data_IF_407129074734
#
_entry.id   IF_407129074734
#
_cell.length_a   1.000
_cell.length_b   1.000
_cell.length_c   1.000
_cell.angle_alpha   90.00
_cell.angle_beta   90.00
_cell.angle_gamma   90.00
#
_symmetry.space_group_name_H-M   'P 1'
#
loop_
_entity.id
_entity.type
_entity.pdbx_description
1 polymer ?
#
# COMPACT_ATOMS: atom_id res chain seq x y z
N UNK A 1 -65.22 0.90 -8.83
CA UNK A 1 -65.63 -0.88 -8.42
C UNK A 1 -64.70 -1.16 -7.81
N UNK A 2 -64.56 -1.75 -6.59
CA UNK A 2 -64.38 -2.14 -5.57
C UNK A 2 -64.17 -3.73 -5.48
N UNK A 3 -62.94 -4.50 -5.67
CA UNK A 3 -63.19 -5.94 -5.30
C UNK A 3 -61.93 -6.35 -4.01
N UNK A 4 -62.58 -6.78 -3.52
CA UNK A 4 -61.54 -7.25 -1.97
C UNK A 4 -62.22 -8.99 -2.27
N UNK A 5 -61.51 -9.97 -2.35
CA UNK A 5 -60.98 -11.19 -1.82
C UNK A 5 -59.53 -11.38 -1.58
N UNK A 6 -58.90 -11.35 -0.45
CA UNK A 6 -58.81 -12.13 1.06
C UNK A 6 -58.08 -13.39 0.66
N UNK A 7 -56.74 -13.89 1.50
CA UNK A 7 -56.39 -15.06 2.03
C UNK A 7 -55.76 -16.13 1.17
N UNK A 8 -54.73 -16.69 1.04
CA UNK A 8 -54.06 -17.35 2.47
C UNK A 8 -52.73 -17.59 2.29
N UNK A 9 -52.11 -18.00 2.97
CA UNK A 9 -50.63 -18.35 3.43
C UNK A 9 -49.94 -19.18 2.74
N UNK A 10 -48.62 -19.09 2.57
CA UNK A 10 -47.42 -20.06 2.58
C UNK A 10 -45.94 -19.35 2.57
N UNK A 11 -45.47 -19.82 3.37
CA UNK A 11 -43.98 -19.37 4.03
C UNK A 11 -42.78 -19.65 2.46
N UNK A 12 -42.04 -19.04 2.26
CA UNK A 12 -40.77 -19.32 2.07
C UNK A 12 -39.52 -17.72 2.71
N UNK A 13 -39.53 -17.73 4.04
CA UNK A 13 -38.35 -17.24 4.50
C UNK A 13 -37.06 -18.17 4.33
N UNK A 14 -36.42 -17.84 2.49
CA UNK A 14 -35.33 -18.04 2.53
C UNK A 14 -34.55 -17.31 3.53
N UNK A 15 -34.24 -17.93 4.95
CA UNK A 15 -33.76 -18.18 5.81
C UNK A 15 -32.20 -18.34 5.40
N UNK A 16 -31.43 -16.98 4.46
CA UNK A 16 -29.66 -17.00 4.51
C UNK A 16 -29.62 -17.52 6.00
N UNK A 17 -29.71 -18.69 6.00
CA UNK A 17 -28.52 -19.76 6.79
C UNK A 17 -26.79 -19.40 5.39
N UNK A 18 -26.05 -17.95 5.12
CA UNK A 18 -25.14 -17.90 5.66
C UNK A 18 -24.70 -18.65 6.50
N UNK A 19 -24.52 -19.62 6.18
CA UNK A 19 -23.00 -20.14 7.05
C UNK A 19 -22.17 -18.78 7.10
N UNK A 20 -22.44 -18.71 8.32
CA UNK A 20 -21.21 -17.69 8.96
C UNK A 20 -20.08 -18.69 8.82
N UNK A 21 -19.15 -19.11 7.84
CA UNK A 21 -18.02 -18.62 8.43
C UNK A 21 -17.58 -17.16 7.88
N UNK A 22 -17.81 -16.84 9.57
CA UNK A 22 -16.55 -15.71 9.77
C UNK A 22 -15.68 -16.15 9.00
N UNK A 23 -15.28 -15.65 7.73
CA UNK A 23 -13.75 -15.51 7.69
C UNK A 23 -13.55 -14.35 8.84
N UNK A 24 -12.68 -14.98 9.69
CA UNK A 24 -12.07 -14.43 10.75
C UNK A 24 -10.99 -13.42 9.47
N UNK A 25 -11.21 -12.68 8.82
CA UNK A 25 -10.25 -11.90 8.24
C UNK A 25 -9.90 -10.74 9.54
N UNK A 26 -9.08 -11.56 10.19
CA UNK A 26 -8.34 -11.16 11.32
C UNK A 26 -6.79 -11.66 10.99
N UNK A 27 -6.70 -10.70 9.80
CA UNK A 27 -5.17 -10.56 9.43
C UNK A 27 -4.33 -10.42 10.34
N UNK A 28 -3.08 -11.01 10.67
CA UNK A 28 -2.26 -10.84 11.96
C UNK A 28 -2.24 -9.69 12.50
N UNK A 29 -2.81 -8.34 11.71
CA UNK A 29 -2.87 -6.68 12.24
C UNK A 29 -1.71 -6.16 11.66
N UNK A 30 -0.14 -6.95 11.28
CA UNK A 30 0.77 -6.63 11.26
C UNK A 30 1.55 -5.35 10.16
N UNK A 31 1.62 -4.48 10.04
CA UNK A 31 1.51 -3.58 8.87
C UNK A 31 2.96 -3.55 8.43
N UNK A 32 3.50 -3.85 7.14
CA UNK A 32 4.93 -3.95 6.35
C UNK A 32 5.35 -2.26 6.94
N UNK A 33 6.90 -3.02 6.94
CA UNK A 33 7.95 -1.47 7.63
C UNK A 33 8.85 -1.78 6.23
N UNK A 34 8.54 -0.42 5.29
CA UNK A 34 9.43 -0.12 4.27
C UNK A 34 11.32 0.71 4.95
N UNK A 35 11.85 -0.62 3.89
CA UNK A 35 13.58 0.18 4.19
C UNK A 35 13.99 1.09 2.76
N UNK A 36 14.44 2.11 2.90
CA UNK A 36 14.99 3.07 1.89
C UNK A 36 16.29 2.75 1.92
N UNK A 37 16.26 2.57 0.44
CA UNK A 37 18.03 1.89 -0.38
C UNK A 37 19.12 2.97 -0.07
N UNK A 38 20.29 2.99 0.30
CA UNK A 38 20.86 4.50 -0.08
C UNK A 38 20.74 5.44 0.54
N UNK A 39 21.74 6.81 0.31
CA UNK A 39 21.71 8.17 0.93
C UNK A 39 20.17 8.65 1.28
N UNK A 40 19.96 8.96 2.46
CA UNK A 40 18.88 10.03 2.41
C UNK A 40 19.44 11.25 2.83
N UNK A 41 19.95 12.86 2.80
CA UNK A 41 19.23 12.71 1.95
C UNK A 41 20.64 12.41 0.13
N UNK A 42 19.95 11.96 -0.23
CA UNK A 42 20.96 11.78 -1.82
C UNK A 42 21.13 13.08 -2.91
N UNK A 43 22.56 13.44 -2.80
CA UNK A 43 23.09 14.60 -3.51
C UNK A 43 23.21 14.01 -5.28
N UNK A 44 22.72 14.74 -6.23
CA UNK A 44 22.72 14.33 -7.87
C UNK A 44 23.23 15.50 -8.52
N UNK A 45 23.95 15.31 -9.59
CA UNK A 45 24.29 16.14 -10.28
C UNK A 45 23.16 16.48 -11.34
N UNK A 46 23.12 17.99 -11.39
CA UNK A 46 22.26 18.42 -12.64
C UNK A 46 22.48 17.78 -14.12
N UNK A 47 21.62 17.91 -14.47
CA UNK A 47 21.66 17.26 -15.82
C UNK A 47 22.41 15.64 -16.43
N UNK A 48 22.55 14.58 -14.91
CA UNK A 48 22.58 13.05 -15.33
C UNK A 48 21.33 12.85 -14.56
N UNK A 49 21.39 11.45 -15.75
CA UNK A 49 19.84 10.85 -15.39
C UNK A 49 19.40 10.10 -14.21
N UNK A 50 18.53 10.19 -13.70
CA UNK A 50 18.28 9.70 -11.78
C UNK A 50 17.76 8.44 -12.01
N UNK A 51 18.57 7.43 -11.54
CA UNK A 51 18.50 6.45 -10.79
C UNK A 51 17.95 6.08 -9.65
N UNK A 52 17.04 5.83 -9.23
CA UNK A 52 16.25 5.57 -7.91
C UNK A 52 17.08 3.84 -7.31
N UNK A 53 17.14 4.08 -5.79
CA UNK A 53 18.31 2.83 -5.89
C UNK A 53 16.99 2.13 -5.39
N UNK A 54 15.77 2.24 -4.92
CA UNK A 54 14.70 1.94 -4.62
C UNK A 54 14.86 1.40 -2.97
N UNK A 55 13.65 0.90 -2.63
CA UNK A 55 13.43 0.61 -0.64
C UNK A 55 13.16 -1.44 -0.88
N UNK A 56 13.34 -1.47 -0.12
CA UNK A 56 12.90 -3.07 0.61
C UNK A 56 11.76 -2.93 0.99
N UNK A 57 10.71 -3.83 1.15
CA UNK A 57 9.42 -3.89 2.19
C UNK A 57 9.50 -5.30 2.91
N UNK A 58 8.83 -5.64 3.94
CA UNK A 58 8.38 -6.99 5.04
C UNK A 58 7.84 -6.31 5.59
N UNK A 59 6.79 -7.77 5.54
CA UNK A 59 5.85 -7.60 6.94
C UNK A 59 6.41 -8.46 7.51
N UNK A 60 6.31 -8.64 9.41
CA UNK A 60 7.04 -10.21 10.21
C UNK A 60 4.93 -10.22 10.47
N UNK A 61 4.58 -11.17 10.39
CA UNK A 61 3.86 -11.12 11.48
C UNK A 61 3.61 -11.65 12.91
N UNK A 62 2.74 -11.61 13.30
CA UNK A 62 2.52 -11.99 15.15
C UNK A 62 3.12 -13.22 15.31
N UNK A 63 3.32 -14.32 14.56
CA UNK A 63 4.21 -15.49 14.68
C UNK A 63 5.64 -15.17 14.25
N UNK A 64 6.06 -14.25 14.02
CA UNK A 64 7.48 -14.26 13.33
C UNK A 64 7.69 -14.71 11.88
N UNK A 65 6.96 -14.63 11.12
CA UNK A 65 7.12 -15.12 9.32
C UNK A 65 7.32 -14.04 8.80
N UNK A 66 7.85 -13.85 8.05
CA UNK A 66 8.27 -12.49 7.40
C UNK A 66 7.66 -12.87 5.53
N UNK A 67 7.02 -12.07 5.23
CA UNK A 67 6.56 -11.50 4.07
C UNK A 67 7.82 -10.72 3.43
N UNK A 68 8.20 -11.17 1.99
CA UNK A 68 8.56 -10.34 1.64
C UNK A 68 7.66 -9.23 0.48
N UNK A 69 7.49 -8.09 0.64
CA UNK A 69 6.56 -7.34 0.08
C UNK A 69 7.37 -6.33 -1.53
N UNK A 70 8.86 -6.42 -1.50
CA UNK A 70 9.40 -5.21 -1.96
C UNK A 70 9.25 -5.09 -3.67
N UNK A 71 8.66 -6.44 -3.88
CA UNK A 71 8.08 -5.88 -5.53
C UNK A 71 6.43 -5.50 -5.98
N UNK A 72 6.01 -4.81 -4.40
CA UNK A 72 4.41 -4.47 -4.55
C UNK A 72 5.11 -3.31 -3.93
N UNK A 73 5.95 -2.03 -3.85
CA UNK A 73 6.35 -1.26 -3.46
C UNK A 73 6.20 -0.42 -4.83
N UNK A 74 5.23 0.56 -4.66
CA UNK A 74 4.64 1.90 -5.39
C UNK A 74 5.49 2.67 -4.89
N UNK A 75 6.50 3.32 -6.36
CA UNK A 75 7.25 4.64 -5.93
C UNK A 75 6.09 5.73 -6.83
N UNK A 76 6.81 7.01 -6.02
CA UNK A 76 6.23 8.36 -6.64
C UNK A 76 7.22 8.75 -7.00
N UNK A 77 8.07 9.60 -7.84
CA UNK A 77 8.99 10.21 -8.08
C UNK A 77 8.74 11.51 -9.04
N UNK A 78 9.30 12.62 -8.27
CA UNK A 78 8.92 13.94 -9.03
C UNK A 78 10.37 14.67 -9.46
N UNK A 79 11.59 13.96 -9.32
CA UNK A 79 12.88 14.15 -9.50
C UNK A 79 13.33 14.95 -10.77
N UNK A 80 14.10 16.39 -11.00
CA UNK A 80 13.66 17.00 -12.04
C UNK A 80 15.46 17.65 -11.78
N UNK A 81 15.94 16.28 -12.66
CA UNK A 81 17.31 17.00 -12.91
C UNK A 81 17.62 17.89 -13.71
N UNK A 82 16.98 18.66 -14.26
CA UNK A 82 17.43 19.75 -15.49
C UNK A 82 17.13 21.25 -14.56
N UNK A 83 16.95 20.98 -13.20
CA UNK A 83 16.98 22.13 -12.10
C UNK A 83 17.34 22.06 -10.97
N UNK A 84 18.41 22.82 -9.99
CA UNK A 84 18.86 22.74 -8.89
C UNK A 84 17.81 22.79 -7.94
N UNK A 85 17.60 21.90 -6.86
CA UNK A 85 16.58 21.85 -5.86
C UNK A 85 16.75 20.85 -5.07
N UNK A 86 15.76 20.82 -4.50
CA UNK A 86 15.30 19.82 -3.49
C UNK A 86 14.17 18.78 -4.13
N UNK A 87 13.84 17.57 -4.05
CA UNK A 87 12.94 16.45 -4.70
C UNK A 87 12.78 15.67 -4.09
N UNK A 88 11.56 14.91 -3.81
CA UNK A 88 10.79 14.04 -3.15
C UNK A 88 10.57 12.78 -4.30
N UNK A 89 10.78 11.52 -3.04
CA UNK A 89 10.62 10.16 -3.93
C UNK A 89 9.87 10.00 -2.40
N UNK A 90 8.47 9.07 -2.82
CA UNK A 90 7.56 8.28 -2.05
C UNK A 90 8.00 6.96 -2.79
N UNK A 91 7.87 6.39 -1.67
CA UNK A 91 7.59 4.25 -1.29
C UNK A 91 6.41 4.39 -0.68
N UNK A 92 5.42 3.54 -1.01
CA UNK A 92 4.32 3.24 -0.21
C UNK A 92 3.79 2.05 -0.67
N UNK A 93 3.57 1.05 0.26
CA UNK A 93 3.36 -0.63 0.19
C UNK A 93 2.03 -0.62 0.91
N UNK A 94 1.47 -2.03 0.64
CA UNK A 94 0.61 -2.46 1.04
C UNK A 94 0.12 -3.64 1.25
N UNK A 95 0.49 -4.50 2.52
CA UNK A 95 0.07 -6.05 2.35
C UNK A 95 -1.60 -6.61 1.73
N UNK A 96 -1.46 -7.97 1.80
CA UNK A 96 -2.54 -8.90 0.89
C UNK A 96 -3.97 -8.21 1.77
N UNK A 97 -3.69 -8.01 3.14
CA UNK A 97 -5.04 -7.66 4.34
C UNK A 97 -5.52 -5.86 3.96
N UNK A 98 -5.11 -5.27 3.45
CA UNK A 98 -4.97 -3.83 2.89
C UNK A 98 -4.50 -2.89 3.55
N UNK A 99 -3.69 -3.22 4.97
CA UNK A 99 -2.72 -2.83 6.05
C UNK A 99 -1.37 -1.46 5.02
N UNK A 100 -1.66 -0.54 4.88
CA UNK A 100 -0.50 0.70 4.58
C UNK A 100 0.70 0.38 5.49
N UNK A 101 1.53 0.76 5.06
CA UNK A 101 3.03 0.82 5.56
C UNK A 101 3.25 1.95 5.96
N UNK A 102 3.93 2.87 7.13
CA UNK A 102 4.01 4.13 7.36
C UNK A 102 4.98 4.71 5.87
N UNK A 103 4.12 5.52 5.34
CA UNK A 103 5.19 6.09 3.91
C UNK A 103 6.48 6.58 4.49
N UNK A 104 7.62 6.15 3.33
CA UNK A 104 8.81 6.34 3.76
C UNK A 104 9.19 7.83 2.12
N UNK A 105 9.88 8.15 2.63
CA UNK A 105 10.83 9.59 0.95
C UNK A 105 12.31 9.60 1.45
N UNK A 106 12.75 9.32 -0.03
CA UNK A 106 13.61 10.24 -0.19
C UNK A 106 14.06 11.48 -0.34
N UNK A 107 15.02 12.73 0.14
CA UNK A 107 15.22 13.70 -0.24
C UNK A 107 16.32 13.48 -0.76
N UNK A 108 16.31 14.10 -2.70
CA UNK A 108 17.47 13.96 -3.48
C UNK A 108 17.48 15.55 -3.81
N UNK A 109 19.15 15.76 -3.53
CA UNK A 109 19.31 17.06 -3.71
C UNK A 109 20.37 17.21 -5.00
N UNK A 110 19.37 17.99 -5.87
CA UNK A 110 20.03 18.41 -7.44
C UNK A 110 21.19 19.35 -7.32
N UNK A 111 21.92 18.97 -7.54
CA UNK A 111 23.10 20.14 -7.07
C UNK A 111 23.84 20.13 -8.57
N UNK A 112 25.06 21.65 -9.16
CA UNK A 112 25.97 21.78 -9.69
C UNK A 112 26.74 20.62 -9.44
N UNK A 113 27.35 19.75 -10.28
CA UNK A 113 28.64 18.82 -10.14
C UNK A 113 29.92 19.66 -10.54
N UNK A 114 30.82 19.82 -9.23
CA UNK A 114 31.96 20.15 -9.28
C UNK A 114 32.69 19.77 -10.54
#
# INVERSE_FOLDING_TARGET
MKYIVSLLSFVLVFSFLSLGCKKTDDGDGTKPEIVVLGANPMFWALNYPYTDLGAKAYDVSSTGDTTDLTLLIVVDSKVDVTQVGEYQVTYNVKDASGLAADEKRRLVKVVIGK
#
